data_IF_445486097819
#
_entry.id   IF_445486097819
#
_cell.length_a   1.000
_cell.length_b   1.000
_cell.length_c   1.000
_cell.angle_alpha   90.00
_cell.angle_beta   90.00
_cell.angle_gamma   90.00
#
_symmetry.space_group_name_H-M   'P 1'
#
loop_
_entity.id
_entity.type
_entity.pdbx_description
1 polymer ?
#
# COMPACT_ATOMS: atom_id res chain seq x y z
N UNK A 1 16.89 2.58 12.83
CA UNK A 1 15.48 1.51 12.47
C UNK A 1 14.40 1.58 13.63
N UNK A 2 14.21 1.43 15.11
CA UNK A 2 13.63 1.40 16.06
C UNK A 2 12.97 2.82 16.44
N UNK A 3 14.04 3.53 16.61
CA UNK A 3 13.76 4.94 16.69
C UNK A 3 12.86 5.50 15.63
N UNK A 4 13.08 5.74 14.40
CA UNK A 4 12.41 6.03 13.14
C UNK A 4 11.13 5.39 12.90
N UNK A 5 11.07 3.59 13.42
CA UNK A 5 9.47 3.57 13.45
C UNK A 5 8.79 3.98 14.59
N UNK A 6 9.26 4.33 15.61
CA UNK A 6 8.62 4.67 16.87
C UNK A 6 8.07 6.20 16.37
N UNK A 7 8.95 6.91 16.03
CA UNK A 7 8.49 8.69 15.68
C UNK A 7 7.28 8.54 14.06
N UNK A 8 7.44 7.74 13.70
CA UNK A 8 6.26 7.55 12.54
C UNK A 8 5.11 6.98 13.24
N UNK A 9 5.13 5.78 14.05
CA UNK A 9 4.15 5.42 14.53
C UNK A 9 3.49 6.57 15.86
N UNK A 10 4.28 7.34 16.79
CA UNK A 10 4.13 9.09 17.55
C UNK A 10 3.32 10.01 16.55
N UNK A 11 3.39 10.19 15.16
CA UNK A 11 3.11 11.05 14.15
C UNK A 11 1.37 10.64 14.23
N UNK A 12 2.18 9.11 13.83
CA UNK A 12 -0.04 8.65 13.32
C UNK A 12 -0.73 8.78 14.60
N UNK A 13 -0.22 8.61 15.43
CA UNK A 13 -0.99 8.74 16.87
C UNK A 13 -1.63 10.40 16.99
N UNK A 14 -0.37 11.46 17.03
CA UNK A 14 -0.92 13.19 16.78
C UNK A 14 -2.66 13.25 16.05
N UNK A 15 -2.45 12.53 14.91
CA UNK A 15 -3.66 12.24 14.91
C UNK A 15 -4.86 12.08 14.98
N UNK A 16 -4.80 10.87 15.77
CA UNK A 16 -6.11 10.12 16.64
C UNK A 16 -6.22 11.26 17.47
N UNK A 17 -5.64 11.78 18.54
CA UNK A 17 -5.78 13.11 19.30
C UNK A 17 -5.91 14.34 18.84
N UNK A 18 -5.68 14.19 17.52
CA UNK A 18 -5.78 15.81 17.03
C UNK A 18 -6.01 16.26 15.60
N UNK A 19 -7.10 15.80 15.32
CA UNK A 19 -7.85 15.37 13.62
C UNK A 19 -7.88 17.08 12.81
N UNK A 20 -8.45 17.88 14.00
CA UNK A 20 -8.21 19.40 13.04
C UNK A 20 -6.82 20.33 12.68
N UNK A 21 -5.84 19.87 13.31
CA UNK A 21 -4.70 20.50 13.04
C UNK A 21 -3.98 19.78 11.50
N UNK A 22 -3.24 21.33 10.71
CA UNK A 22 -3.01 20.80 9.53
C UNK A 22 -1.74 20.37 9.82
N UNK A 23 -0.76 19.44 9.85
CA UNK A 23 0.41 19.26 10.03
C UNK A 23 1.74 20.16 9.81
N UNK A 24 2.30 20.53 11.08
CA UNK A 24 3.16 21.57 10.88
C UNK A 24 4.43 20.68 10.25
N UNK A 25 5.23 21.69 9.44
CA UNK A 25 5.83 21.30 8.17
C UNK A 25 7.25 20.94 8.83
N UNK A 26 6.97 20.70 10.00
CA UNK A 26 8.92 19.99 10.76
C UNK A 26 8.31 18.47 10.84
N UNK A 27 6.94 17.72 11.71
CA UNK A 27 6.32 16.75 11.53
C UNK A 27 6.44 16.12 10.29
N UNK A 28 6.46 16.33 8.93
CA UNK A 28 5.93 15.75 7.78
C UNK A 28 7.94 15.99 7.16
N UNK A 29 8.46 16.92 7.64
CA UNK A 29 10.18 16.69 6.85
C UNK A 29 10.67 15.50 8.12
N UNK A 30 10.34 15.32 9.32
CA UNK A 30 11.01 14.32 10.07
C UNK A 30 10.28 13.54 9.74
N UNK A 31 8.99 12.84 9.19
CA UNK A 31 8.45 11.52 8.63
C UNK A 31 9.31 11.20 7.88
N UNK A 32 9.65 11.97 6.81
CA UNK A 32 9.73 12.02 5.21
C UNK A 32 11.40 11.29 5.30
N UNK A 33 12.30 12.12 6.17
CA UNK A 33 13.39 11.41 6.57
C UNK A 33 13.90 10.16 7.27
N UNK A 34 12.96 10.07 8.21
CA UNK A 34 12.69 8.63 8.79
C UNK A 34 12.47 7.53 7.54
N UNK A 35 11.51 8.14 6.31
CA UNK A 35 11.41 7.00 5.77
C UNK A 35 12.58 6.41 4.69
N UNK A 36 13.00 7.77 4.47
CA UNK A 36 14.00 7.62 3.22
C UNK A 36 15.32 7.11 4.05
N UNK A 37 15.53 7.27 5.38
CA UNK A 37 16.29 6.45 6.23
C UNK A 37 16.18 4.89 5.93
N UNK A 38 14.88 4.21 6.51
CA UNK A 38 14.83 3.54 6.13
C UNK A 38 14.66 2.41 4.93
N UNK A 39 14.10 3.22 4.20
CA UNK A 39 14.05 2.43 2.27
C UNK A 39 15.78 2.22 2.12
N UNK A 40 16.58 3.51 2.43
CA UNK A 40 18.22 3.54 2.57
C UNK A 40 18.44 2.20 3.02
N UNK A 41 18.55 1.87 4.40
CA UNK A 41 18.46 0.75 5.22
C UNK A 41 17.90 -0.87 3.99
N UNK A 42 17.24 -0.93 4.11
CA UNK A 42 16.17 -1.54 3.47
C UNK A 42 17.45 -2.16 1.87
N UNK A 43 17.52 -1.16 1.25
CA UNK A 43 18.31 -1.39 0.16
C UNK A 43 20.23 -1.80 0.40
N UNK A 44 20.75 -0.96 1.42
CA UNK A 44 21.82 -1.66 1.96
C UNK A 44 22.17 -2.92 2.55
N UNK A 45 21.29 -2.90 3.47
CA UNK A 45 21.41 -4.30 4.20
C UNK A 45 20.20 -5.46 3.47
N UNK A 46 19.89 -6.10 2.79
CA UNK A 46 18.86 -6.89 2.15
C UNK A 46 18.75 -7.76 2.99
N UNK A 47 19.89 -8.17 4.12
CA UNK A 47 19.97 -9.48 5.35
C UNK A 47 19.27 -8.90 6.38
N UNK A 48 18.43 -7.49 6.83
CA UNK A 48 18.17 -7.26 7.96
C UNK A 48 16.83 -7.94 8.16
N UNK A 49 16.57 -9.12 8.70
CA UNK A 49 15.54 -9.93 9.40
C UNK A 49 14.80 -9.39 9.58
N UNK A 50 14.21 -8.28 10.05
CA UNK A 50 13.24 -7.26 10.84
C UNK A 50 12.13 -7.18 9.48
N UNK A 51 12.77 -7.11 8.35
CA UNK A 51 11.72 -6.68 6.90
C UNK A 51 11.59 -8.16 6.43
N UNK A 52 12.14 -8.83 6.39
CA UNK A 52 11.88 -10.56 5.77
C UNK A 52 10.99 -11.33 6.56
N UNK A 53 10.18 -10.45 7.77
CA UNK A 53 9.38 -11.63 8.62
C UNK A 53 8.08 -11.82 7.72
N UNK A 54 7.32 -12.91 7.88
CA UNK A 54 6.34 -13.00 6.77
C UNK A 54 5.21 -12.02 6.91
N UNK A 55 4.47 -11.71 8.30
CA UNK A 55 3.56 -10.76 8.28
C UNK A 55 4.33 -9.38 7.38
N UNK A 56 5.20 -9.00 7.60
CA UNK A 56 5.95 -7.59 7.02
C UNK A 56 5.57 -7.28 5.53
N UNK A 57 6.21 -8.75 5.12
CA UNK A 57 6.42 -9.25 3.60
C UNK A 57 4.61 -9.08 3.13
N UNK A 58 3.95 -10.39 3.57
CA UNK A 58 2.43 -9.96 3.89
C UNK A 58 1.84 -9.08 3.38
N UNK A 59 2.23 -8.12 4.80
CA UNK A 59 1.36 -6.66 4.76
C UNK A 59 2.08 -5.53 3.88
N UNK A 60 3.26 -5.92 2.99
CA UNK A 60 3.73 -5.32 1.52
C UNK A 60 2.77 -5.83 0.26
N UNK A 61 2.55 -7.29 0.23
CA UNK A 61 2.04 -7.78 -0.54
C UNK A 61 0.30 -7.22 -0.79
N UNK A 62 -0.38 -7.05 0.45
CA UNK A 62 -1.71 -6.28 0.34
C UNK A 62 -1.73 -4.67 0.03
N UNK A 63 -0.66 -4.05 0.55
CA UNK A 63 -0.34 -2.82 0.74
C UNK A 63 -1.07 -1.90 -0.61
N UNK A 64 -0.89 -2.35 -1.74
CA UNK A 64 -1.72 -1.61 -2.92
C UNK A 64 -2.84 -1.65 -2.32
N UNK A 65 -3.96 -2.72 -2.46
CA UNK A 65 -5.13 -2.98 -1.95
C UNK A 65 -5.44 -2.32 -0.78
N UNK A 66 -4.54 -2.10 0.74
CA UNK A 66 -4.98 -0.93 1.75
C UNK A 66 -4.56 0.11 1.49
N UNK A 67 -3.90 0.96 0.37
CA UNK A 67 -3.95 2.41 -0.25
C UNK A 67 -5.45 2.91 -0.86
N UNK A 68 -5.59 1.93 -1.57
CA UNK A 68 -7.01 2.38 -2.47
C UNK A 68 -8.39 1.82 -1.51
N UNK A 69 -8.51 0.89 -0.33
CA UNK A 69 -9.19 0.73 0.10
C UNK A 69 -9.96 1.50 1.45
N UNK A 70 -8.74 1.89 2.40
CA UNK A 70 -8.97 2.29 4.03
C UNK A 70 -9.34 3.57 3.61
N UNK A 71 -9.59 4.43 2.36
CA UNK A 71 -10.18 5.39 2.61
C UNK A 71 -11.98 5.49 2.61
N UNK A 72 -12.22 4.64 1.74
CA UNK A 72 -13.05 4.69 1.19
C UNK A 72 -13.84 3.84 2.81
N UNK A 73 -13.27 3.15 2.73
CA UNK A 73 -13.68 2.30 4.41
C UNK A 73 -14.16 3.21 5.70
N UNK A 74 -13.03 4.08 5.73
CA UNK A 74 -12.92 4.85 6.70
C UNK A 74 -14.48 5.73 6.60
N UNK A 75 -14.51 6.84 5.37
CA UNK A 75 -15.56 7.20 5.17
C UNK A 75 -16.80 6.59 4.79
N UNK A 76 -16.96 5.47 4.46
CA UNK A 76 -18.39 4.90 4.69
C UNK A 76 -18.42 4.15 6.64
N UNK A 77 -17.53 4.03 7.12
CA UNK A 77 -18.05 3.73 8.69
C UNK A 77 -18.06 5.23 9.00
N UNK A 78 -17.49 6.14 8.95
CA UNK A 78 -17.85 7.36 9.40
C UNK A 78 -19.14 8.14 9.09
N UNK A 79 -19.75 7.99 8.13
CA UNK A 79 -21.08 8.31 7.61
C UNK A 79 -22.15 7.21 7.91
N UNK A 80 -21.56 5.96 8.23
CA UNK A 80 -22.88 5.42 8.68
C UNK A 80 -22.78 5.50 10.24
N UNK A 81 -21.81 5.75 11.37
CA UNK A 81 -21.67 5.75 12.24
C UNK A 81 -22.22 7.73 12.52
N UNK A 82 -22.34 8.50 12.27
CA UNK A 82 -22.10 9.87 11.89
C UNK A 82 -24.10 10.04 12.78
N UNK A 83 -24.99 9.77 12.15
CA UNK A 83 -25.72 9.98 12.05
C UNK A 83 -26.25 9.33 14.27
N UNK A 84 -25.86 8.42 14.64
CA UNK A 84 -26.11 7.51 15.68
C UNK A 84 -25.13 8.51 17.54
N UNK A 85 -24.50 9.61 16.70
CA UNK A 85 -23.20 10.43 17.62
C UNK A 85 -24.28 11.70 17.65
N UNK A 86 -25.06 11.74 18.89
CA UNK A 86 -25.38 13.22 19.19
C UNK A 86 -24.27 13.83 20.36
N UNK A 87 -23.55 14.03 19.63
CA UNK A 87 -22.29 14.88 20.52
C UNK A 87 -22.11 14.41 21.25
N UNK A 88 -20.52 13.83 21.28
CA UNK A 88 -19.64 13.06 22.41
C UNK A 88 -19.44 13.95 23.23
N UNK A 89 -19.39 13.35 24.37
CA UNK A 89 -18.69 14.07 25.42
C UNK A 89 -17.24 13.94 25.37
N UNK A 90 -16.17 14.70 25.77
CA UNK A 90 -14.29 14.41 25.51
C UNK A 90 -14.16 12.84 25.65
N UNK A 91 -14.75 12.18 26.57
CA UNK A 91 -14.00 10.66 26.96
C UNK A 91 -15.03 9.79 26.39
N UNK A 92 -15.69 9.83 25.23
CA UNK A 92 -16.24 8.58 24.58
C UNK A 92 -15.99 9.25 23.36
N UNK A 93 -15.95 10.54 22.65
CA UNK A 93 -14.97 10.82 21.31
C UNK A 93 -13.58 9.82 21.25
N UNK A 94 -13.09 9.83 22.37
CA UNK A 94 -11.67 9.11 22.22
C UNK A 94 -11.79 7.78 22.31
N UNK A 95 -13.06 7.21 22.74
CA UNK A 95 -13.29 5.37 22.59
C UNK A 95 -13.95 5.26 20.96
N UNK A 96 -14.19 5.84 20.84
CA UNK A 96 -15.41 6.14 19.43
C UNK A 96 -14.21 6.40 18.39
N UNK A 97 -13.05 7.46 18.33
CA UNK A 97 -12.27 7.46 17.23
C UNK A 97 -11.28 6.18 17.30
N UNK A 98 -10.85 5.75 18.76
CA UNK A 98 -10.19 4.24 18.70
C UNK A 98 -11.12 3.22 18.20
N UNK A 99 -11.94 2.97 18.25
CA UNK A 99 -13.18 2.20 17.81
C UNK A 99 -13.29 2.01 16.07
N UNK A 100 -13.72 3.57 15.73
CA UNK A 100 -13.63 3.76 14.31
C UNK A 100 -12.10 3.33 13.84
N UNK A 101 -11.19 3.19 14.00
CA UNK A 101 -9.61 3.28 13.73
C UNK A 101 -9.42 1.75 13.60
N UNK A 102 -9.96 0.98 15.03
CA UNK A 102 -9.82 -0.59 14.41
C UNK A 102 -10.69 -1.10 13.48
N UNK A 103 -11.54 -0.97 13.63
CA UNK A 103 -12.56 -1.43 12.89
C UNK A 103 -12.35 -0.83 11.44
N UNK A 104 -11.89 0.40 10.68
CA UNK A 104 -11.10 0.40 10.06
C UNK A 104 -10.13 -0.08 9.73
N UNK A 105 -9.12 -0.17 10.53
CA UNK A 105 -8.18 -1.02 9.63
C UNK A 105 -8.61 -2.47 9.78
N UNK A 106 -9.21 -3.08 10.47
CA UNK A 106 -9.55 -4.64 10.28
C UNK A 106 -10.50 -4.64 9.01
N UNK A 107 -11.49 -4.03 8.46
CA UNK A 107 -12.05 -3.97 7.84
C UNK A 107 -11.48 -3.78 6.37
N UNK A 108 -10.82 -2.82 6.47
CA UNK A 108 -9.41 -2.67 4.82
C UNK A 108 -8.89 -4.23 5.16
N UNK A 109 -8.31 -4.18 5.98
CA UNK A 109 -7.12 -5.68 5.86
C UNK A 109 -7.78 -6.77 5.54
N UNK A 110 -8.69 -6.62 5.79
CA UNK A 110 -9.86 -7.71 5.39
C UNK A 110 -10.18 -7.94 4.11
N UNK A 111 -10.72 -6.63 3.43
CA UNK A 111 -10.96 -6.03 1.91
C UNK A 111 -9.97 -6.06 1.13
N UNK A 112 -8.71 -5.33 1.70
CA UNK A 112 -7.51 -5.54 0.70
C UNK A 112 -7.06 -7.05 0.80
N UNK A 113 -6.46 -7.97 1.41
CA UNK A 113 -6.94 -9.17 1.41
C UNK A 113 -7.68 -9.86 0.19
N UNK A 114 -9.14 -9.76 0.42
CA UNK A 114 -9.75 -10.17 -0.80
C UNK A 114 -9.53 -9.94 -1.78
N UNK A 115 -9.36 -8.63 -1.80
CA UNK A 115 -9.03 -7.79 -3.18
C UNK A 115 -7.65 -8.39 -3.80
N UNK A 116 -6.51 -8.19 -2.89
CA UNK A 116 -5.37 -8.95 -3.60
C UNK A 116 -5.60 -10.32 -4.15
N UNK A 117 -6.28 -11.21 -3.48
CA UNK A 117 -6.14 -12.60 -3.84
C UNK A 117 -7.38 -12.62 -5.23
N UNK A 118 -8.63 -12.05 -5.06
CA UNK A 118 -9.55 -12.21 -6.04
C UNK A 118 -9.23 -11.59 -6.90
N UNK A 119 -8.28 -10.24 -7.24
CA UNK A 119 -8.14 -9.41 -8.49
C UNK A 119 -6.65 -8.98 -8.90
N UNK A 120 -5.65 -8.63 -7.76
CA UNK A 120 -4.63 -8.52 -7.84
C UNK A 120 -4.28 -9.70 -8.36
N UNK A 121 -4.14 -10.59 -7.99
CA UNK A 121 -3.08 -11.96 -8.17
C UNK A 121 -3.28 -12.30 -9.93
N UNK A 122 -5.12 -12.30 -10.12
CA UNK A 122 -5.37 -12.89 -11.13
C UNK A 122 -4.89 -12.06 -12.39
N UNK A 123 -4.96 -10.50 -12.13
CA UNK A 123 -4.91 -9.95 -13.44
C UNK A 123 -3.50 -9.24 -13.48
N UNK A 124 -2.48 -9.61 -12.26
CA UNK A 124 -1.17 -9.41 -12.77
C UNK A 124 -0.94 -10.95 -13.32
N UNK A 125 -1.05 -11.73 -13.05
CA UNK A 125 -0.96 -13.49 -14.12
C UNK A 125 -1.00 -13.13 -15.67
N UNK A 126 -2.66 -12.67 -15.67
CA UNK A 126 -3.03 -12.18 -17.22
C UNK A 126 -1.93 -11.58 -17.77
N UNK A 127 -1.74 -10.01 -17.14
CA UNK A 127 -0.67 -9.11 -17.48
C UNK A 127 0.57 -9.60 -18.45
N UNK A 128 1.11 -10.82 -17.65
CA UNK A 128 2.71 -11.41 -17.37
C UNK A 128 2.44 -12.37 -19.15
N UNK A 129 1.12 -12.73 -19.41
CA UNK A 129 0.98 -13.70 -20.09
C UNK A 129 1.00 -12.78 -21.75
N UNK A 130 -0.19 -11.63 -21.43
CA UNK A 130 0.23 -10.66 -22.36
C UNK A 130 1.04 -10.65 -22.97
N UNK A 131 1.81 -9.66 -22.13
CA UNK A 131 3.47 -9.86 -21.96
C UNK A 131 4.47 -10.91 -22.96
N UNK A 132 4.24 -11.69 -22.47
CA UNK A 132 5.42 -12.73 -22.52
C UNK A 132 4.91 -12.84 -24.56
N UNK A 133 3.73 -13.27 -25.01
CA UNK A 133 3.31 -13.15 -26.20
C UNK A 133 3.63 -12.40 -27.31
N UNK A 134 3.65 -11.28 -26.58
CA UNK A 134 3.99 -10.02 -27.21
C UNK A 134 5.45 -9.76 -27.70
N UNK A 135 6.29 -10.11 -26.65
CA UNK A 135 7.82 -10.31 -26.57
C UNK A 135 8.37 -11.73 -27.31
N UNK A 136 7.60 -12.80 -27.36
CA UNK A 136 8.17 -13.53 -28.64
C UNK A 136 7.31 -13.42 -30.13
N UNK A 137 6.79 -12.45 -29.91
CA UNK A 137 5.74 -11.94 -31.48
C UNK A 137 7.04 -11.00 -31.95
N UNK A 138 7.56 -9.90 -30.99
CA UNK A 138 9.07 -9.18 -31.57
C UNK A 138 10.05 -9.72 -31.50
N UNK A 139 10.56 -10.97 -31.16
CA UNK A 139 11.96 -11.66 -30.77
C UNK A 139 11.64 -12.13 -32.05
N UNK A 140 10.25 -12.67 -33.19
CA UNK A 140 10.04 -13.76 -33.99
C UNK A 140 11.32 -13.29 -35.29
N UNK A 141 12.48 -13.97 -35.77
CA UNK A 141 13.55 -13.64 -37.01
C UNK A 141 12.54 -13.53 -38.31
N UNK A 142 11.51 -13.75 -38.15
CA UNK A 142 10.97 -14.44 -39.89
C UNK A 142 9.98 -13.28 -40.88
N UNK A 143 10.87 -11.86 -40.69
CA UNK A 143 9.79 -11.49 -41.92
C UNK A 143 10.52 -10.18 -42.21
N UNK A 144 12.29 -10.45 -42.03
CA UNK A 144 13.24 -9.16 -42.95
C UNK A 144 14.13 -10.21 -44.29
N UNK A 145 13.95 -11.65 -43.85
CA UNK A 145 15.09 -12.52 -44.67
C UNK A 145 14.58 -13.07 -46.18
N UNK A 146 13.99 -12.94 -46.05
CA UNK A 146 13.45 -13.87 -47.37
C UNK A 146 13.13 -13.43 -48.68
N UNK A 147 13.37 -12.34 -49.34
CA UNK A 147 12.95 -11.34 -49.92
C UNK A 147 14.31 -11.64 -51.26
N UNK A 148 15.69 -11.89 -51.20
CA UNK A 148 16.34 -11.89 -51.93
C UNK A 148 17.36 -13.18 -52.33
N UNK A 149 16.88 -14.41 -52.45
CA UNK A 149 17.25 -15.10 -52.96
C UNK A 149 16.59 -16.14 -54.30
N UNK A 150 15.93 -14.91 -55.06
CA UNK A 150 15.81 -15.12 -56.56
C UNK A 150 16.23 -14.32 -57.61
N UNK A 151 17.59 -14.25 -57.62
CA UNK A 151 18.24 -13.30 -58.76
C UNK A 151 19.69 -14.24 -58.44
N UNK A 152 20.52 -14.77 -59.57
CA UNK A 152 22.12 -15.28 -60.03
C UNK A 152 22.15 -16.48 -59.06
N UNK A 153 21.30 -17.54 -59.93
CA UNK A 153 22.50 -18.98 -60.52
C UNK A 153 21.69 -19.50 -61.38
#
# INVERSE_FOLDING_TARGET
>A
VITCMVLVVMAGAERLYTPTNLYDSRTVLIVTLCAAFLVAVAYHNPRAGFLRRPVLVFLGEISYGLYLIHMLVLFMLAHAIAPLIASPVPSEALALNIGLAVATLTLTVLLATAAHYGLEKPCQQLGYKVWDTSTRRMNSPTIFGLKTRRAHS
#
